data_IF_312666129728
#
_entry.id   IF_312666129728
#
_cell.length_a   1.000
_cell.length_b   1.000
_cell.length_c   1.000
_cell.angle_alpha   90.00
_cell.angle_beta   90.00
_cell.angle_gamma   90.00
#
_symmetry.space_group_name_H-M   'P 1'
#
loop_
_entity.id
_entity.type
_entity.pdbx_description
1 polymer ?
#
# COMPACT_ATOMS: atom_id res chain seq x y z
N UNK A 1 33.51 4.23 -15.06
CA UNK A 1 32.70 3.78 -16.20
C UNK A 1 31.55 4.22 -15.60
N UNK A 2 30.57 5.34 -15.81
CA UNK A 2 29.71 6.20 -14.99
C UNK A 2 28.57 5.99 -15.87
N UNK A 3 27.77 5.58 -15.16
CA UNK A 3 26.43 5.02 -15.55
C UNK A 3 25.48 6.07 -15.35
N UNK A 4 25.36 7.01 -15.80
CA UNK A 4 24.66 7.92 -16.52
C UNK A 4 24.08 8.10 -17.50
N UNK A 5 23.23 8.07 -17.85
CA UNK A 5 21.57 8.14 -19.13
C UNK A 5 21.08 6.47 -19.51
N UNK A 6 20.45 6.24 -18.88
CA UNK A 6 19.46 5.34 -19.63
C UNK A 6 17.97 5.58 -19.40
N UNK A 7 17.65 6.63 -18.76
CA UNK A 7 16.13 6.87 -18.41
C UNK A 7 15.75 8.22 -18.99
N UNK A 8 15.75 8.84 -20.49
CA UNK A 8 15.26 9.90 -21.27
C UNK A 8 13.41 9.35 -21.28
N UNK A 9 12.64 10.37 -20.89
CA UNK A 9 11.39 10.19 -21.43
C UNK A 9 11.38 10.68 -23.21
N UNK A 10 11.80 10.90 -23.53
CA UNK A 10 11.97 11.24 -24.94
C UNK A 10 12.13 9.61 -25.69
N UNK A 11 12.78 8.87 -25.40
CA UNK A 11 13.06 7.88 -25.63
C UNK A 11 11.84 6.56 -25.87
N UNK A 12 11.04 6.76 -24.93
CA UNK A 12 9.92 5.99 -24.57
C UNK A 12 8.50 6.45 -25.39
N UNK A 13 8.47 7.94 -25.56
CA UNK A 13 7.41 8.29 -26.74
C UNK A 13 7.82 7.96 -28.31
N UNK A 14 8.83 7.43 -28.52
CA UNK A 14 9.37 7.08 -29.90
C UNK A 14 8.66 6.13 -30.55
N UNK A 15 8.56 5.16 -29.70
CA UNK A 15 8.05 3.64 -30.37
C UNK A 15 6.37 3.43 -30.17
N UNK A 16 5.48 4.34 -30.00
CA UNK A 16 4.16 4.31 -29.78
C UNK A 16 3.74 5.40 -31.20
N UNK A 17 3.94 4.73 -32.51
CA UNK A 17 3.65 5.78 -33.69
C UNK A 17 2.79 4.70 -33.94
N UNK A 18 1.32 5.01 -34.21
CA UNK A 18 0.30 4.79 -34.56
C UNK A 18 -0.88 3.60 -33.67
N UNK A 19 -1.81 3.99 -33.42
CA UNK A 19 -3.56 3.82 -33.98
C UNK A 19 -4.48 5.12 -33.73
N UNK A 20 -4.95 5.31 -34.71
CA UNK A 20 -5.52 6.13 -35.17
C UNK A 20 -7.08 6.09 -34.68
N UNK A 21 -7.67 6.89 -33.80
CA UNK A 21 -9.31 7.96 -33.81
C UNK A 21 -9.97 6.61 -33.45
N UNK A 22 -10.83 6.84 -32.07
CA UNK A 22 -12.02 6.78 -31.97
C UNK A 22 -12.09 7.59 -30.99
N UNK A 23 -13.29 8.62 -30.86
CA UNK A 23 -14.03 10.13 -29.80
C UNK A 23 -15.32 8.70 -29.69
N UNK A 24 -15.10 8.38 -28.20
CA UNK A 24 -16.33 7.87 -27.70
C UNK A 24 -16.92 8.99 -26.55
N UNK A 25 -17.77 9.59 -27.08
CA UNK A 25 -18.19 10.44 -26.28
C UNK A 25 -19.15 10.18 -24.81
N UNK A 26 -18.53 11.08 -23.70
CA UNK A 26 -19.05 10.26 -22.14
C UNK A 26 -20.47 10.26 -22.08
N UNK A 27 -21.11 9.19 -22.30
CA UNK A 27 -22.56 9.37 -21.55
C UNK A 27 -22.59 8.88 -20.24
N UNK A 28 -23.08 9.36 -18.97
CA UNK A 28 -23.09 8.96 -17.58
C UNK A 28 -24.19 8.15 -17.87
N UNK A 29 -23.51 6.77 -17.08
CA UNK A 29 -24.12 5.76 -16.54
C UNK A 29 -24.23 5.26 -15.60
N UNK A 30 -24.70 5.87 -14.58
CA UNK A 30 -24.37 4.58 -13.21
C UNK A 30 -25.40 3.64 -13.35
N UNK A 31 -24.98 2.56 -13.33
CA UNK A 31 -25.78 1.31 -13.49
C UNK A 31 -24.82 0.30 -13.74
N UNK A 32 -24.88 -0.33 -12.32
CA UNK A 32 -24.39 -1.85 -12.47
C UNK A 32 -24.32 -2.84 -13.55
N UNK A 33 -23.30 -2.51 -14.62
CA UNK A 33 -23.07 -3.05 -15.38
C UNK A 33 -21.98 -4.49 -15.10
N UNK A 34 -22.78 -5.89 -15.17
CA UNK A 34 -21.10 -6.35 -14.63
C UNK A 34 -19.89 -6.70 -15.51
N UNK A 35 -19.22 -5.96 -14.55
CA UNK A 35 -18.09 -5.86 -14.95
C UNK A 35 -17.23 -6.75 -15.38
N UNK A 36 -16.74 -7.27 -16.85
CA UNK A 36 -16.41 -8.43 -17.70
C UNK A 36 -15.10 -8.17 -17.17
N UNK A 37 -14.51 -9.18 -16.71
CA UNK A 37 -13.16 -9.19 -16.46
C UNK A 37 -12.77 -8.65 -17.64
N UNK A 38 -11.55 -8.00 -17.64
CA UNK A 38 -11.05 -7.63 -18.71
C UNK A 38 -10.19 -9.00 -19.36
N UNK A 39 -10.07 -9.65 -20.67
CA UNK A 39 -10.03 -10.65 -20.86
C UNK A 39 -8.34 -10.92 -20.96
N UNK A 40 -7.51 -11.59 -20.39
CA UNK A 40 -6.32 -11.90 -20.37
C UNK A 40 -6.23 -11.80 -21.41
N UNK A 41 -5.01 -10.40 -22.06
CA UNK A 41 -4.53 -11.06 -23.55
C UNK A 41 -4.22 -12.23 -23.97
N UNK A 42 -4.49 -13.21 -24.61
CA UNK A 42 -3.88 -14.39 -25.28
C UNK A 42 -2.37 -14.76 -25.43
N UNK A 43 -1.78 -13.58 -25.59
CA UNK A 43 0.28 -13.74 -25.10
C UNK A 43 0.42 -12.61 -24.38
N UNK A 44 0.56 -13.26 -23.12
CA UNK A 44 1.96 -13.33 -22.51
C UNK A 44 2.51 -13.72 -22.83
N UNK A 45 3.53 -13.68 -24.09
CA UNK A 45 4.59 -14.66 -24.21
C UNK A 45 5.74 -14.92 -23.31
N UNK A 46 5.78 -15.56 -22.59
CA UNK A 46 6.14 -16.03 -21.61
C UNK A 46 5.93 -16.22 -19.82
N UNK A 47 4.97 -15.64 -19.28
CA UNK A 47 4.30 -16.02 -18.12
C UNK A 47 3.03 -16.40 -18.08
N UNK A 48 2.15 -17.57 -17.90
CA UNK A 48 0.82 -17.53 -17.70
C UNK A 48 0.52 -18.89 -19.08
N UNK A 49 1.58 -19.63 -19.40
CA UNK A 49 1.03 -20.81 -20.85
C UNK A 49 0.16 -21.63 -20.12
N UNK A 50 0.98 -21.92 -18.63
CA UNK A 50 -0.27 -23.10 -18.04
C UNK A 50 -0.98 -22.66 -17.07
N UNK A 51 -1.59 -20.94 -16.72
CA UNK A 51 -2.76 -20.51 -15.79
C UNK A 51 -2.23 -20.21 -14.64
N UNK A 52 -0.97 -20.53 -14.57
CA UNK A 52 -0.54 -20.45 -13.27
C UNK A 52 1.04 -20.06 -12.68
N UNK A 53 0.98 -18.72 -12.72
CA UNK A 53 2.21 -17.96 -12.89
C UNK A 53 3.14 -18.64 -11.54
N UNK A 54 2.87 -19.27 -10.70
CA UNK A 54 3.32 -19.59 -9.38
C UNK A 54 4.05 -20.78 -9.86
N UNK A 55 3.07 -21.71 -10.48
CA UNK A 55 3.93 -23.09 -11.15
C UNK A 55 4.97 -22.74 -12.01
N UNK A 56 5.27 -21.52 -12.70
CA UNK A 56 6.12 -21.38 -13.88
C UNK A 56 7.43 -21.20 -13.01
N UNK A 57 6.90 -20.51 -12.31
CA UNK A 57 8.43 -20.12 -11.05
C UNK A 57 8.76 -21.72 -10.36
N UNK A 58 8.26 -22.13 -10.49
CA UNK A 58 8.49 -23.53 -9.68
C UNK A 58 8.05 -23.10 -7.92
N UNK A 59 6.91 -22.09 -8.28
CA UNK A 59 6.50 -22.01 -6.69
C UNK A 59 5.20 -23.15 -6.74
N UNK A 60 4.63 -23.78 -5.48
CA UNK A 60 3.93 -24.62 -5.45
C UNK A 60 2.79 -24.10 -4.39
N UNK A 61 1.70 -23.92 -5.24
CA UNK A 61 0.40 -23.43 -4.32
C UNK A 61 -0.36 -24.54 -3.55
N UNK A 62 -0.63 -23.24 -2.84
CA UNK A 62 -0.87 -24.18 -1.28
C UNK A 62 -2.22 -23.13 -0.80
N UNK A 63 -3.22 -24.25 -0.59
CA UNK A 63 -4.37 -24.64 0.27
C UNK A 63 -4.21 -23.49 1.68
N UNK A 64 -4.66 -22.35 1.59
CA UNK A 64 -4.51 -21.11 2.83
C UNK A 64 -5.37 -21.97 4.13
N UNK A 65 -5.36 -22.60 4.85
CA UNK A 65 -6.05 -23.10 6.26
C UNK A 65 -5.95 -22.30 7.12
N UNK A 66 -4.69 -21.67 7.13
CA UNK A 66 -4.42 -20.32 8.69
C UNK A 66 -5.06 -19.34 8.33
N UNK A 67 -6.00 -18.99 7.59
CA UNK A 67 -6.32 -17.51 7.95
C UNK A 67 -5.28 -16.04 6.64
N UNK A 68 -5.62 -15.31 7.81
CA UNK A 68 -4.70 -13.74 6.84
C UNK A 68 -3.58 -13.71 7.80
N UNK A 69 -2.98 -15.08 7.08
CA UNK A 69 -1.40 -14.83 7.22
C UNK A 69 -0.71 -14.44 6.19
N UNK A 70 0.28 -13.40 6.50
CA UNK A 70 1.34 -12.75 5.32
C UNK A 70 2.14 -13.36 4.75
N UNK A 71 2.61 -14.09 5.26
CA UNK A 71 3.71 -15.06 4.90
C UNK A 71 3.16 -16.43 3.66
N UNK A 72 1.89 -16.48 3.81
CA UNK A 72 0.75 -16.73 2.69
C UNK A 72 0.26 -15.89 1.94
N UNK A 73 0.59 -14.99 1.69
CA UNK A 73 -0.40 -13.74 1.05
C UNK A 73 -1.28 -12.79 1.47
N UNK A 74 -1.61 -13.54 2.69
CA UNK A 74 -2.97 -13.03 3.33
C UNK A 74 -4.60 -13.58 3.03
N UNK A 75 -4.84 -12.83 2.48
CA UNK A 75 -6.13 -12.99 1.77
C UNK A 75 -6.41 -12.71 0.30
N UNK A 76 -7.34 -13.64 -0.23
CA UNK A 76 -7.25 -13.49 -1.93
C UNK A 76 -8.13 -12.16 -2.16
N UNK A 77 -7.63 -10.87 -2.70
CA UNK A 77 -9.07 -10.31 -3.10
C UNK A 77 -10.37 -10.85 -3.57
N UNK A 78 -11.48 -10.14 -3.53
CA UNK A 78 -12.43 -10.48 -4.34
C UNK A 78 -12.32 -10.23 -5.78
N UNK A 79 -13.55 -10.67 -7.08
CA UNK A 79 -12.77 -10.24 -7.81
C UNK A 79 -13.24 -8.86 -8.29
N UNK A 80 -14.46 -8.55 -7.85
CA UNK A 80 -14.44 -6.36 -7.66
C UNK A 80 -13.19 -6.07 -7.69
N UNK A 81 -12.55 -6.28 -6.47
CA UNK A 81 -11.25 -5.87 -6.55
C UNK A 81 -10.40 -5.57 -7.40
N UNK A 82 -9.82 -6.90 -8.14
CA UNK A 82 -9.24 -7.25 -8.69
C UNK A 82 -10.03 -6.56 -9.96
N UNK A 83 -10.48 -6.24 -10.37
CA UNK A 83 -11.06 -5.78 -11.58
C UNK A 83 -10.75 -3.68 -11.72
N UNK A 84 -11.14 -3.52 -10.50
CA UNK A 84 -11.10 -2.33 -10.15
C UNK A 84 -9.37 -1.77 -10.41
N UNK A 85 -8.49 -2.58 -9.49
CA UNK A 85 -6.89 -2.89 -9.45
C UNK A 85 -6.61 -2.83 -11.21
N UNK A 86 -6.88 -3.51 -11.67
CA UNK A 86 -6.97 -3.40 -13.52
C UNK A 86 -7.25 -2.34 -14.22
N UNK A 87 -8.36 -1.98 -13.82
CA UNK A 87 -9.02 -0.42 -14.66
C UNK A 87 -7.83 0.49 -13.85
N UNK A 88 -7.31 0.49 -12.79
CA UNK A 88 -6.77 1.67 -11.91
C UNK A 88 -5.50 1.60 -12.42
N UNK A 89 -4.74 1.03 -13.12
CA UNK A 89 -3.22 0.40 -13.58
C UNK A 89 -3.42 0.76 -14.93
N UNK A 90 -4.32 1.60 -15.17
CA UNK A 90 -4.41 1.78 -16.49
C UNK A 90 -4.02 3.51 -16.95
N UNK A 91 -3.98 4.18 -15.41
CA UNK A 91 -3.47 5.92 -15.22
C UNK A 91 -3.02 5.94 -14.44
N UNK A 92 -2.68 7.11 -14.72
CA UNK A 92 -1.10 7.57 -14.01
C UNK A 92 -2.04 8.32 -12.82
N UNK A 93 -1.82 8.99 -11.81
CA UNK A 93 -2.37 9.76 -10.51
C UNK A 93 -1.11 10.31 -9.93
N UNK A 94 -1.44 11.55 -9.03
CA UNK A 94 -1.08 11.62 -8.17
C UNK A 94 -0.92 11.03 -6.93
N UNK A 95 0.30 10.83 -6.59
CA UNK A 95 -0.04 9.55 -5.26
C UNK A 95 -0.62 10.61 -4.01
N UNK A 96 -0.06 11.75 -3.67
CA UNK A 96 -0.40 12.59 -2.58
C UNK A 96 -2.12 12.58 -2.72
N UNK A 97 -2.42 12.91 -3.79
CA UNK A 97 -4.33 13.23 -4.21
C UNK A 97 -4.75 12.01 -3.69
N UNK A 98 -4.30 11.15 -4.38
CA UNK A 98 -5.01 9.63 -4.13
C UNK A 98 -5.07 9.42 -2.38
N UNK A 99 -3.85 9.67 -2.21
CA UNK A 99 -3.55 9.03 -0.64
C UNK A 99 -4.19 9.89 0.46
N UNK A 100 -4.76 11.30 -0.34
CA UNK A 100 -6.02 12.17 0.63
C UNK A 100 -7.08 12.03 0.46
N UNK A 101 -7.59 11.46 -1.31
CA UNK A 101 -8.98 11.04 -1.07
C UNK A 101 -8.82 9.82 -0.63
N UNK A 102 -8.22 9.04 -0.45
CA UNK A 102 -8.54 7.46 -0.06
C UNK A 102 -8.71 7.65 1.52
N UNK A 103 -7.67 8.64 2.45
CA UNK A 103 -7.91 8.72 3.73
C UNK A 103 -9.60 9.67 3.74
N UNK A 104 -9.61 10.54 3.26
CA UNK A 104 -11.03 11.00 3.57
C UNK A 104 -12.21 10.21 3.20
N UNK A 105 -12.16 9.38 2.30
CA UNK A 105 -13.71 8.52 1.86
C UNK A 105 -13.52 6.81 2.82
N UNK A 106 -12.05 6.68 3.47
CA UNK A 106 -12.24 5.42 4.69
C UNK A 106 -12.45 6.59 6.10
N UNK A 107 -11.98 7.58 6.22
CA UNK A 107 -12.29 8.59 7.56
C UNK A 107 -14.20 8.45 7.64
N UNK A 108 -14.62 9.14 6.16
CA UNK A 108 -15.99 8.62 6.18
C UNK A 108 -16.61 7.28 6.51
N UNK A 109 -15.95 6.41 5.75
CA UNK A 109 -16.80 5.41 5.98
C UNK A 109 -16.80 4.45 7.58
N UNK A 110 -15.41 4.92 8.38
CA UNK A 110 -15.76 4.76 9.94
C UNK A 110 -16.28 5.93 10.42
N UNK A 111 -16.72 6.88 10.28
CA UNK A 111 -17.49 8.11 10.77
C UNK A 111 -16.34 8.76 11.46
N UNK A 112 -15.30 8.82 11.39
CA UNK A 112 -14.37 9.34 12.41
C UNK A 112 -14.77 10.94 12.54
N UNK A 113 -14.66 11.30 13.90
CA UNK A 113 -14.51 12.93 14.36
C UNK A 113 -14.05 13.78 12.91
N UNK A 114 -14.50 15.23 12.46
CA UNK A 114 -14.06 15.69 11.40
C UNK A 114 -12.79 16.20 11.52
N UNK A 115 -11.89 16.20 12.49
CA UNK A 115 -10.55 16.47 13.05
C UNK A 115 -9.52 15.08 12.73
N UNK A 116 -9.91 13.88 11.80
CA UNK A 116 -9.62 13.08 11.62
C UNK A 116 -9.23 12.38 10.27
N UNK A 117 -8.09 11.95 10.22
CA UNK A 117 -8.26 11.16 8.54
C UNK A 117 -7.16 10.03 8.55
N UNK A 118 -7.80 8.87 7.53
CA UNK A 118 -7.00 7.95 7.36
C UNK A 118 -5.82 7.94 5.67
N UNK A 119 -4.47 7.20 7.14
CA UNK A 119 -3.82 6.90 5.84
C UNK A 119 -3.70 5.19 5.13
N UNK A 120 -3.62 5.13 4.01
CA UNK A 120 -3.11 3.68 3.76
C UNK A 120 -1.82 3.58 3.34
N UNK A 121 -1.06 2.32 4.03
CA UNK A 121 -0.04 2.06 3.98
C UNK A 121 0.14 0.51 4.03
N UNK A 122 1.14 -0.28 3.53
CA UNK A 122 1.73 -1.11 2.73
C UNK A 122 1.31 -2.58 4.08
N UNK A 123 1.16 -2.17 5.26
CA UNK A 123 0.39 -2.92 6.19
C UNK A 123 0.76 -2.59 7.50
N UNK A 124 0.28 -3.36 8.38
CA UNK A 124 0.14 -2.61 9.70
C UNK A 124 1.70 -2.39 10.53
N UNK A 125 2.31 -2.99 10.23
CA UNK A 125 3.60 -2.51 10.21
C UNK A 125 4.37 -1.65 10.19
N UNK A 126 4.01 -0.81 9.15
CA UNK A 126 4.11 0.11 8.46
C UNK A 126 3.26 1.30 8.46
N UNK A 127 1.95 1.21 9.10
CA UNK A 127 0.77 1.72 9.74
C UNK A 127 1.42 2.09 11.23
N UNK A 128 1.77 0.91 12.02
CA UNK A 128 2.39 1.50 13.50
C UNK A 128 3.80 2.29 13.35
N UNK A 129 4.81 2.00 12.84
CA UNK A 129 5.87 3.30 12.28
C UNK A 129 5.43 4.02 11.30
N UNK A 130 4.56 4.46 11.30
CA UNK A 130 4.02 5.86 10.41
C UNK A 130 3.10 6.51 11.55
N UNK A 131 2.39 5.86 12.09
CA UNK A 131 1.77 6.49 13.10
C UNK A 131 2.56 7.13 14.09
N UNK A 132 3.65 6.03 14.37
CA UNK A 132 4.44 6.82 15.67
C UNK A 132 5.11 7.84 15.09
N UNK A 133 5.72 7.72 13.96
CA UNK A 133 6.67 8.67 13.42
C UNK A 133 5.76 9.97 13.87
N UNK A 134 4.95 10.16 12.76
CA UNK A 134 3.96 11.68 13.11
C UNK A 134 3.70 12.32 14.68
N UNK A 135 3.32 10.88 15.54
CA UNK A 135 3.07 11.72 16.64
C UNK A 135 3.92 11.80 17.17
N UNK A 136 5.16 11.61 16.98
CA UNK A 136 6.54 12.41 17.58
C UNK A 136 7.48 13.39 16.28
N UNK A 137 6.85 13.56 15.50
CA UNK A 137 7.73 14.97 14.76
C UNK A 137 6.23 15.70 14.06
N UNK A 138 5.10 15.73 14.50
CA UNK A 138 3.74 16.31 13.62
C UNK A 138 4.44 16.64 12.39
N UNK A 139 3.94 17.84 11.77
CA UNK A 139 4.23 18.48 10.52
C UNK A 139 5.75 19.26 10.55
N UNK A 140 6.53 19.33 11.77
CA UNK A 140 7.69 19.61 11.60
C UNK A 140 8.66 19.04 10.64
N UNK A 141 9.16 19.64 9.36
CA UNK A 141 9.88 18.88 8.32
C UNK A 141 12.07 18.58 9.29
N UNK A 142 11.77 19.26 10.39
CA UNK A 142 13.52 18.91 10.75
C UNK A 142 13.50 17.66 11.73
N UNK A 143 12.21 17.41 12.40
CA UNK A 143 11.68 16.16 13.06
C UNK A 143 11.29 15.08 12.25
N UNK A 144 11.18 15.13 11.00
CA UNK A 144 10.67 14.26 10.01
C UNK A 144 11.96 14.06 9.23
N UNK A 145 13.27 14.82 8.69
CA UNK A 145 14.33 14.69 8.36
C UNK A 145 14.92 13.89 9.69
N UNK A 146 15.06 13.94 10.90
CA UNK A 146 16.29 13.49 12.17
C UNK A 146 15.88 12.25 12.10
N UNK A 147 14.54 11.58 12.02
CA UNK A 147 14.15 10.43 12.27
C UNK A 147 15.28 9.04 11.72
N UNK A 148 15.89 8.67 12.53
CA UNK A 148 15.46 7.95 13.83
C UNK A 148 16.09 8.55 15.13
N UNK A 149 16.99 9.90 14.58
CA UNK A 149 17.63 10.14 16.48
C UNK A 149 16.34 11.16 16.85
N UNK A 150 16.27 11.11 17.84
CA UNK A 150 15.02 11.41 19.18
C UNK A 150 15.65 12.46 19.73
N UNK A 151 16.43 13.32 19.33
CA UNK A 151 17.22 14.17 20.27
C UNK A 151 16.30 15.44 20.01
N UNK A 152 15.85 15.73 20.99
CA UNK A 152 15.01 17.11 21.51
C UNK A 152 13.35 16.71 21.17
N UNK A 153 13.15 15.39 20.80
CA UNK A 153 11.83 15.11 20.82
C UNK A 153 11.58 13.64 22.09
N UNK A 154 10.56 13.48 22.66
CA UNK A 154 9.71 12.29 22.88
C UNK A 154 10.36 11.05 22.49
N UNK A 155 11.04 10.20 23.39
CA UNK A 155 11.89 9.12 22.58
C UNK A 155 11.72 8.04 23.24
N UNK A 156 9.85 7.67 24.47
CA UNK A 156 9.86 6.69 24.87
C UNK A 156 8.29 6.81 24.49
N UNK A 157 7.61 4.74 25.00
CA UNK A 157 6.55 4.67 24.46
C UNK A 157 6.31 3.86 25.69
N UNK A 158 5.50 3.67 26.74
CA UNK A 158 4.87 2.47 27.25
C UNK A 158 4.12 1.84 27.14
N UNK A 159 4.52 0.81 27.12
CA UNK A 159 4.10 -0.69 26.83
C UNK A 159 3.67 -1.72 27.97
N UNK A 160 2.49 -2.32 28.04
CA UNK A 160 2.39 -3.22 28.96
C UNK A 160 3.57 -4.51 28.57
N UNK A 161 3.85 -4.88 29.52
CA UNK A 161 4.77 -6.29 29.54
C UNK A 161 4.29 -7.73 28.59
N UNK A 162 2.89 -7.71 29.42
CA UNK A 162 2.01 -9.10 28.57
C UNK A 162 1.77 -8.41 26.86
N UNK A 163 1.96 -7.81 26.84
CA UNK A 163 1.52 -7.33 25.02
C UNK A 163 2.88 -7.37 24.26
N UNK A 164 4.35 -7.42 25.08
CA UNK A 164 5.37 -7.51 24.45
C UNK A 164 5.57 -8.97 23.23
N UNK A 165 5.84 -8.66 22.07
CA UNK A 165 5.96 -9.53 20.79
C UNK A 165 6.77 -8.92 19.77
N UNK A 166 6.75 -9.66 18.65
CA UNK A 166 7.99 -9.78 17.69
C UNK A 166 7.51 -8.38 16.81
N UNK A 167 6.54 -8.02 17.09
CA UNK A 167 5.93 -7.22 15.96
C UNK A 167 6.00 -5.37 16.43
N UNK A 168 6.46 -4.90 17.75
CA UNK A 168 6.95 -4.34 18.78
C UNK A 168 8.06 -3.71 17.83
N UNK A 169 9.03 -4.50 17.44
CA UNK A 169 10.07 -3.74 16.88
C UNK A 169 9.89 -2.21 15.82
N UNK A 170 8.46 -2.69 15.04
CA UNK A 170 8.08 -1.59 14.39
C UNK A 170 7.81 -0.16 15.03
N UNK A 171 7.74 -0.13 16.42
CA UNK A 171 7.76 1.03 17.38
C UNK A 171 9.02 1.25 17.26
N UNK A 172 10.08 0.70 17.70
CA UNK A 172 11.26 0.94 17.76
C UNK A 172 12.25 1.31 16.57
N UNK A 173 11.82 0.63 15.68
CA UNK A 173 12.82 1.66 13.78
C UNK A 173 12.40 2.92 14.07
N UNK A 174 11.78 3.52 15.09
CA UNK A 174 11.32 4.97 14.75
C UNK A 174 11.82 6.02 15.75
N UNK A 175 13.07 5.02 16.41
CA UNK A 175 14.28 5.31 17.71
C UNK A 175 13.80 5.43 19.14
N UNK A 176 12.62 5.14 19.36
CA UNK A 176 12.32 5.11 20.86
C UNK A 176 12.43 4.24 21.63
N UNK A 177 12.69 4.18 22.47
CA UNK A 177 12.91 3.08 23.83
C UNK A 177 11.57 2.54 24.29
N UNK A 178 10.80 1.05 24.34
CA UNK A 178 9.74 0.85 24.99
C UNK A 178 10.24 0.82 26.66
N UNK A 179 9.37 1.16 27.26
CA UNK A 179 9.26 1.31 28.71
C UNK A 179 8.21 0.08 29.68
N UNK A 180 8.86 -1.18 29.63
CA UNK A 180 7.55 -1.75 29.98
C UNK A 180 7.30 -1.41 31.70
N UNK A 181 5.52 -1.81 31.58
CA UNK A 181 5.38 -1.66 33.03
C UNK A 181 3.96 -2.68 32.92
N UNK A 182 3.98 -3.17 34.29
CA UNK A 182 3.22 -3.97 34.89
C UNK A 182 1.59 -3.84 34.53
N UNK A 183 1.14 -4.79 34.33
CA UNK A 183 -0.81 -4.31 34.70
C UNK A 183 -0.82 -4.10 36.14
N UNK A 184 -1.23 -3.00 36.54
CA UNK A 184 -1.67 -2.48 38.00
C UNK A 184 -2.29 -3.55 38.40
N UNK A 185 -2.33 -4.44 39.56
CA UNK A 185 -3.41 -5.02 40.28
C UNK A 185 -4.53 -4.45 40.98
N UNK A 186 -5.66 -4.34 40.13
CA UNK A 186 -6.61 -3.98 40.74
C UNK A 186 -6.91 -4.62 42.59
#
# INVERSE_FOLDING_TARGET
>A
MTIKNFWNRRNFLGSAGGLAGMTLSARRVFGLAAVIPAAVPEKLTGFGATGNVYEELGVTAVINGQGTMTYLGGSLPRPEVEAVMALAAQHFVSIVELERAAGKRIAGLLKLPPDYDAIVTCGAAAGMQSGLAGILTGDNPKFIEQLPDLTGMKSEVIIQKSHRNGFDHQLRATGVKLIEVDRARK
#
